data_IF_432567371636
#
_entry.id   IF_432567371636
#
_cell.length_a   1.000
_cell.length_b   1.000
_cell.length_c   1.000
_cell.angle_alpha   90.00
_cell.angle_beta   90.00
_cell.angle_gamma   90.00
#
_symmetry.space_group_name_H-M   'P 1'
#
loop_
_entity.id
_entity.type
_entity.pdbx_description
1 polymer ?
#
# COMPACT_ATOMS: atom_id res chain seq x y z
N UNK A 1 16.55 -6.07 -1.44
CA UNK A 1 14.76 -5.79 -2.29
C UNK A 1 15.07 -4.26 -2.61
N UNK A 2 14.54 -4.13 -3.56
CA UNK A 2 14.17 -2.94 -4.11
C UNK A 2 13.10 -1.82 -3.36
N UNK A 3 13.55 -0.64 -2.84
CA UNK A 3 12.70 0.61 -2.27
C UNK A 3 12.28 0.95 -3.48
N UNK A 4 11.42 1.59 -3.77
CA UNK A 4 10.52 2.74 -4.32
C UNK A 4 9.26 3.21 -3.60
N UNK A 5 8.82 4.41 -4.04
CA UNK A 5 7.85 5.27 -3.93
C UNK A 5 6.35 4.42 -4.16
N UNK A 6 5.52 4.39 -3.89
CA UNK A 6 4.00 4.33 -4.07
C UNK A 6 3.47 4.83 -5.65
N UNK A 7 3.58 6.03 -5.83
CA UNK A 7 3.32 6.43 -7.05
C UNK A 7 4.17 5.69 -8.19
N UNK A 8 5.71 4.51 -7.80
CA UNK A 8 6.07 3.86 -8.94
C UNK A 8 6.09 2.78 -9.33
N UNK A 9 4.96 2.21 -8.33
CA UNK A 9 3.98 1.00 -8.28
C UNK A 9 3.80 0.13 -9.50
N UNK A 10 3.07 1.34 -10.34
CA UNK A 10 2.54 0.75 -11.70
C UNK A 10 4.00 -0.29 -12.22
N UNK A 11 5.46 0.43 -12.44
CA UNK A 11 6.39 0.08 -13.03
C UNK A 11 6.67 -0.99 -12.84
N UNK A 12 6.28 -2.01 -11.46
CA UNK A 12 6.79 -3.27 -11.00
C UNK A 12 6.11 -4.06 -10.37
N UNK A 13 4.88 -4.33 -11.74
CA UNK A 13 4.07 -5.59 -11.72
C UNK A 13 4.79 -6.49 -11.30
N UNK A 14 4.05 -7.65 -10.85
CA UNK A 14 4.70 -9.05 -11.03
C UNK A 14 6.21 -9.06 -9.82
N UNK A 15 6.70 -7.83 -9.26
CA UNK A 15 7.75 -7.83 -8.56
C UNK A 15 7.72 -7.64 -7.04
N UNK A 16 8.84 -8.24 -6.41
CA UNK A 16 8.69 -8.37 -5.08
C UNK A 16 9.85 -6.93 -4.95
N UNK A 17 8.70 -5.58 -4.49
CA UNK A 17 9.52 -4.29 -3.95
C UNK A 17 8.97 -3.80 -2.84
N UNK A 18 10.04 -2.99 -1.74
CA UNK A 18 9.54 -2.99 -0.47
C UNK A 18 9.18 -1.25 -0.60
N UNK A 19 7.77 -0.76 0.22
CA UNK A 19 7.42 0.56 0.23
C UNK A 19 7.34 0.91 1.52
N UNK A 20 7.88 1.82 1.99
CA UNK A 20 7.32 2.72 3.57
C UNK A 20 6.45 3.36 3.24
N UNK A 21 5.25 3.12 4.17
CA UNK A 21 3.88 3.51 4.63
C UNK A 21 4.15 4.26 5.91
N UNK A 22 2.91 5.04 6.06
CA UNK A 22 2.25 5.29 6.98
C UNK A 22 0.85 4.32 7.24
N UNK A 23 0.48 3.53 7.73
CA UNK A 23 -0.97 3.24 8.16
C UNK A 23 -1.82 4.53 8.55
N UNK A 24 -2.70 5.31 7.73
CA UNK A 24 -3.82 6.04 7.90
C UNK A 24 -4.91 5.52 8.67
N UNK A 25 -5.30 4.75 8.45
CA UNK A 25 -6.77 3.95 8.67
C UNK A 25 -6.91 2.60 8.74
N UNK A 26 -7.26 1.49 9.91
CA UNK A 26 -7.43 0.26 9.63
C UNK A 26 -8.74 0.16 10.12
N UNK A 27 -9.78 -0.67 9.21
CA UNK A 27 -10.88 -1.55 10.21
C UNK A 27 -10.98 -2.48 9.31
N UNK A 28 -11.97 -3.61 10.58
CA UNK A 28 -12.06 -5.10 10.13
C UNK A 28 -13.57 -5.24 9.62
N UNK A 29 -14.03 -6.25 8.57
CA UNK A 29 -15.16 -6.68 8.80
C UNK A 29 -15.17 -8.25 8.42
N UNK A 30 -15.70 -8.66 9.97
CA UNK A 30 -15.61 -9.90 10.03
C UNK A 30 -13.84 -10.97 9.78
N UNK A 31 -13.84 -11.61 8.84
CA UNK A 31 -12.34 -12.03 8.60
C UNK A 31 -11.68 -11.46 7.19
N UNK A 32 -11.90 -10.08 7.39
CA UNK A 32 -11.31 -9.30 6.16
C UNK A 32 -11.00 -7.84 7.04
N UNK A 33 -9.53 -7.52 6.52
CA UNK A 33 -9.17 -6.57 6.93
C UNK A 33 -9.15 -5.13 5.75
N UNK A 34 -9.33 -3.93 6.21
CA UNK A 34 -9.13 -3.07 5.10
C UNK A 34 -8.48 -1.74 5.61
N UNK A 35 -7.20 -1.92 4.94
CA UNK A 35 -6.01 -0.32 5.42
C UNK A 35 -5.69 0.42 4.32
N UNK A 36 -5.82 1.26 4.73
CA UNK A 36 -5.24 2.59 4.06
C UNK A 36 -4.29 3.07 4.35
N UNK A 37 -3.25 3.28 3.30
CA UNK A 37 -2.03 3.25 3.72
C UNK A 37 -1.05 4.33 2.41
N UNK A 38 -0.91 5.58 3.20
CA UNK A 38 0.27 6.60 2.16
C UNK A 38 1.64 6.78 2.25
N UNK A 39 2.29 6.93 1.65
CA UNK A 39 3.69 7.36 1.55
C UNK A 39 4.01 8.42 1.02
N UNK A 40 2.89 9.76 1.18
CA UNK A 40 3.34 11.18 0.99
C UNK A 40 3.57 10.96 -0.83
N UNK A 41 3.88 9.84 -1.66
CA UNK A 41 3.78 10.33 -2.83
C UNK A 41 2.18 9.94 -3.76
N UNK A 42 1.68 8.90 -3.02
CA UNK A 42 0.24 8.19 -3.41
C UNK A 42 -0.13 7.82 -2.41
N UNK A 43 -1.51 7.42 -2.50
CA UNK A 43 -2.85 7.07 -0.96
C UNK A 43 -3.22 5.80 -1.59
N UNK A 44 -2.77 4.89 -1.20
CA UNK A 44 -3.70 3.10 -1.40
C UNK A 44 -4.58 3.36 -0.58
N UNK A 45 -6.46 3.10 -1.36
CA UNK A 45 -7.28 2.97 -0.48
C UNK A 45 -7.94 1.37 -1.13
N UNK A 46 -7.32 0.71 -0.11
CA UNK A 46 -7.55 -0.67 -0.27
C UNK A 46 -8.97 -1.35 0.15
N UNK A 47 -9.72 -1.71 -1.08
CA UNK A 47 -11.14 -2.62 -0.92
C UNK A 47 -10.59 -4.06 -1.25
N UNK A 48 -10.27 -5.02 0.18
CA UNK A 48 -10.43 -6.25 0.05
C UNK A 48 -12.04 -6.83 0.10
#
# INVERSE_FOLDING_TARGET
MKEINMIDAPKYVDERVKIGVWLTNKRSSGKIAFLQLRDGTAFFKELL
#
